data_IF_116127556193
#
_entry.id   IF_116127556193
#
_cell.length_a   1.000
_cell.length_b   1.000
_cell.length_c   1.000
_cell.angle_alpha   90.00
_cell.angle_beta   90.00
_cell.angle_gamma   90.00
#
_symmetry.space_group_name_H-M   'P 1'
#
loop_
_entity.id
_entity.type
_entity.pdbx_description
1 polymer ?
#
# COMPACT_ATOMS: atom_id res chain seq x y z
N UNK A 1 30.32 -13.88 17.58
CA UNK A 1 30.17 -14.26 16.17
C UNK A 1 32.06 -15.11 15.86
N UNK A 2 31.94 -16.23 15.28
CA UNK A 2 32.93 -16.88 15.13
C UNK A 2 33.04 -16.42 13.50
N UNK A 3 34.22 -16.79 12.52
CA UNK A 3 34.69 -15.98 11.30
C UNK A 3 34.01 -16.96 10.49
N UNK A 4 33.66 -18.31 9.90
CA UNK A 4 32.01 -18.29 9.22
C UNK A 4 31.09 -17.69 9.47
N UNK A 5 30.82 -17.00 10.27
CA UNK A 5 29.53 -15.92 10.13
C UNK A 5 29.57 -14.81 10.06
N UNK A 6 30.82 -14.19 9.95
CA UNK A 6 30.97 -12.73 9.35
C UNK A 6 31.43 -13.21 7.68
N UNK A 7 32.05 -14.34 7.65
CA UNK A 7 31.68 -14.64 6.00
C UNK A 7 30.57 -14.78 5.23
N UNK A 8 29.66 -15.32 6.10
CA UNK A 8 28.13 -15.72 5.36
C UNK A 8 27.26 -13.93 5.26
N UNK A 9 27.69 -13.52 6.43
CA UNK A 9 27.04 -11.41 6.12
C UNK A 9 27.52 -11.31 5.19
N UNK A 10 29.17 -11.21 4.90
CA UNK A 10 29.77 -10.47 3.52
C UNK A 10 28.94 -10.82 2.70
N UNK A 11 28.72 -12.44 2.72
CA UNK A 11 28.38 -12.95 1.36
C UNK A 11 26.61 -12.48 1.40
N UNK A 12 25.98 -12.20 2.24
CA UNK A 12 24.94 -12.02 1.88
C UNK A 12 24.57 -10.90 1.40
N UNK A 13 25.47 -10.10 2.52
CA UNK A 13 25.35 -8.42 2.01
C UNK A 13 25.36 -8.49 0.53
N UNK A 14 26.37 -9.33 -0.08
CA UNK A 14 27.11 -8.88 -1.57
C UNK A 14 25.76 -9.52 -2.18
N UNK A 15 24.90 -9.57 -1.86
CA UNK A 15 23.83 -10.51 -2.54
C UNK A 15 22.58 -9.36 -2.84
N UNK A 16 22.15 -9.22 -1.37
CA UNK A 16 20.96 -8.39 -1.03
C UNK A 16 21.13 -7.18 -1.31
N UNK A 17 22.56 -6.56 -1.05
CA UNK A 17 22.96 -5.14 -0.76
C UNK A 17 22.02 -4.61 0.60
N UNK A 18 22.07 -5.21 1.70
CA UNK A 18 21.35 -5.24 2.51
C UNK A 18 22.26 -4.49 3.75
N UNK A 19 21.81 -4.05 4.93
CA UNK A 19 22.76 -3.37 5.82
C UNK A 19 23.04 -4.60 7.09
N UNK A 20 23.99 -3.92 7.74
CA UNK A 20 24.77 -5.25 8.28
C UNK A 20 23.50 -6.05 9.22
N UNK A 21 23.08 -5.38 10.34
CA UNK A 21 22.10 -5.44 10.81
C UNK A 21 20.94 -6.56 10.29
N UNK A 22 20.35 -5.99 9.21
CA UNK A 22 19.17 -7.00 8.63
C UNK A 22 20.25 -8.14 7.94
N UNK A 23 21.17 -8.12 7.90
CA UNK A 23 21.86 -9.71 7.05
C UNK A 23 21.58 -10.56 8.63
N UNK A 24 22.38 -9.87 9.39
CA UNK A 24 22.82 -10.74 10.83
C UNK A 24 21.01 -11.58 11.29
N UNK A 25 20.21 -10.01 11.50
CA UNK A 25 18.95 -10.78 11.77
C UNK A 25 18.46 -11.85 10.85
N UNK A 26 18.51 -11.55 9.56
CA UNK A 26 18.10 -12.58 8.65
C UNK A 26 19.01 -14.04 8.86
N UNK A 27 20.05 -14.18 8.73
CA UNK A 27 20.70 -14.87 8.85
C UNK A 27 20.41 -15.74 10.37
N UNK A 28 20.32 -15.17 11.36
CA UNK A 28 19.92 -15.75 12.45
C UNK A 28 18.59 -16.59 12.35
N UNK A 29 17.68 -15.98 12.16
CA UNK A 29 16.14 -15.94 12.14
C UNK A 29 16.21 -17.46 11.04
N UNK A 30 16.74 -17.91 10.30
CA UNK A 30 17.44 -19.37 8.66
C UNK A 30 18.70 -20.08 8.98
N UNK A 31 18.92 -19.86 10.68
CA UNK A 31 19.98 -21.28 11.32
C UNK A 31 21.10 -20.90 9.94
N UNK A 32 21.61 -19.38 9.81
CA UNK A 32 22.24 -19.15 9.23
C UNK A 32 22.68 -19.80 7.72
N UNK A 33 21.36 -20.43 7.08
CA UNK A 33 21.70 -20.71 5.76
C UNK A 33 21.20 -19.25 4.74
N UNK A 34 22.28 -19.15 4.05
CA UNK A 34 21.88 -18.03 2.99
C UNK A 34 21.19 -18.10 2.21
N UNK A 35 20.73 -19.42 1.02
CA UNK A 35 19.44 -18.74 0.20
C UNK A 35 18.60 -18.86 0.77
N UNK A 36 18.04 -20.03 2.13
CA UNK A 36 17.02 -19.55 3.04
C UNK A 36 16.72 -18.14 3.26
N UNK A 37 17.85 -17.71 3.50
CA UNK A 37 17.73 -16.11 3.95
C UNK A 37 17.79 -15.18 2.89
N UNK A 38 18.43 -15.47 1.77
CA UNK A 38 17.95 -14.63 0.59
C UNK A 38 16.43 -15.13 0.32
N UNK A 39 16.01 -15.69 -0.09
CA UNK A 39 14.71 -16.12 -0.57
C UNK A 39 13.73 -15.60 0.36
N UNK A 40 14.31 -15.37 1.36
CA UNK A 40 13.15 -14.94 2.46
C UNK A 40 13.28 -13.23 2.60
N UNK A 41 14.43 -12.62 2.40
CA UNK A 41 14.62 -11.25 2.35
C UNK A 41 13.96 -10.52 1.10
N UNK A 42 14.19 -11.88 0.06
CA UNK A 42 13.52 -10.73 -1.12
C UNK A 42 12.24 -11.37 -1.75
N UNK A 43 11.50 -12.39 -0.71
CA UNK A 43 9.97 -12.43 -0.66
C UNK A 43 9.45 -11.36 0.29
N UNK A 44 9.96 -11.25 0.87
CA UNK A 44 9.91 -9.97 2.08
C UNK A 44 10.12 -9.17 1.25
N UNK A 45 10.82 -8.32 0.57
CA UNK A 45 10.51 -7.14 0.22
C UNK A 45 10.27 -6.83 -1.50
N UNK A 46 9.50 -7.86 -1.63
CA UNK A 46 8.37 -7.86 -2.60
C UNK A 46 7.12 -7.52 -1.93
N UNK A 47 6.83 -7.93 -0.53
CA UNK A 47 5.75 -7.88 0.15
C UNK A 47 6.02 -6.44 0.60
N UNK A 48 7.56 -5.52 0.78
CA UNK A 48 7.68 -4.72 1.25
C UNK A 48 7.65 -3.17 0.12
N UNK A 49 7.84 -3.87 -1.28
CA UNK A 49 7.57 -2.84 -2.30
C UNK A 49 5.89 -2.72 -2.66
N UNK A 50 5.30 -3.44 -1.98
CA UNK A 50 4.06 -2.66 -1.94
C UNK A 50 4.20 -1.35 -0.40
N UNK A 51 4.54 0.14 -1.08
CA UNK A 51 4.33 0.65 0.42
C UNK A 51 3.38 0.86 0.99
N UNK A 52 3.85 0.53 2.27
CA UNK A 52 2.23 0.10 3.24
C UNK A 52 1.63 1.44 3.13
N UNK A 53 0.67 0.87 2.88
CA UNK A 53 -0.94 1.60 2.71
C UNK A 53 -1.01 2.32 3.84
N UNK A 54 -0.56 3.80 3.95
CA UNK A 54 -0.78 4.70 4.94
C UNK A 54 -2.57 4.77 5.17
N UNK A 55 -2.80 3.57 5.97
CA UNK A 55 -4.10 4.17 6.36
C UNK A 55 -4.96 5.45 6.57
N UNK A 56 -4.11 6.16 7.94
CA UNK A 56 -4.50 7.35 8.56
C UNK A 56 -4.22 8.45 7.61
N UNK A 57 -3.64 8.52 6.61
CA UNK A 57 -3.39 9.42 5.28
C UNK A 57 -5.35 9.19 4.37
N UNK A 58 -5.43 7.98 4.14
CA UNK A 58 -6.80 7.64 3.65
C UNK A 58 -7.66 8.31 4.44
N UNK A 59 -7.77 7.51 5.61
CA UNK A 59 -8.88 8.37 6.23
C UNK A 59 -9.40 9.63 6.64
N UNK A 60 -7.56 10.40 6.62
CA UNK A 60 -7.88 11.79 6.55
C UNK A 60 -8.96 11.89 4.80
N UNK A 61 -8.75 11.68 4.13
CA UNK A 61 -8.89 11.79 2.85
C UNK A 61 -9.93 11.50 2.18
N UNK A 62 -10.39 10.29 2.84
CA UNK A 62 -11.88 10.17 3.35
C UNK A 62 -13.07 11.45 4.14
N UNK A 63 -12.23 11.81 5.46
CA UNK A 63 -13.19 13.28 6.05
C UNK A 63 -13.07 14.32 5.01
N UNK A 64 -11.73 14.66 4.48
CA UNK A 64 -11.93 15.55 3.44
C UNK A 64 -13.54 16.02 2.48
N UNK A 65 -13.82 14.67 1.93
CA UNK A 65 -15.03 14.50 1.45
C UNK A 65 -16.04 13.99 1.72
N UNK A 66 -16.44 13.78 2.65
CA UNK A 66 -17.23 13.07 3.37
C UNK A 66 -18.16 14.09 3.59
N UNK A 67 -19.69 13.79 3.88
CA UNK A 67 -20.95 14.65 3.90
C UNK A 67 -20.94 15.21 5.52
N UNK A 68 -21.30 16.01 5.69
CA UNK A 68 -21.32 16.68 7.07
C UNK A 68 -22.43 16.81 7.65
N UNK A 69 -23.56 15.83 6.75
CA UNK A 69 -24.84 14.78 7.93
C UNK A 69 -24.63 13.46 8.02
N UNK A 70 -23.87 12.83 6.73
CA UNK A 70 -23.74 11.64 6.78
C UNK A 70 -21.50 11.13 6.49
N UNK A 71 -21.94 10.94 7.95
CA UNK A 71 -20.15 10.86 8.40
C UNK A 71 -19.64 9.91 7.46
N UNK A 72 -20.73 8.59 7.24
CA UNK A 72 -19.50 7.39 6.70
C UNK A 72 -20.24 7.71 5.53
N UNK A 73 -20.35 8.85 4.47
CA UNK A 73 -20.90 8.88 2.88
C UNK A 73 -20.08 9.79 2.36
N UNK A 74 -19.48 9.60 1.27
CA UNK A 74 -19.31 10.89 0.22
C UNK A 74 -20.46 10.59 -0.79
N UNK A 75 -21.08 11.92 -0.36
CA UNK A 75 -22.40 12.11 -1.53
C UNK A 75 -21.62 12.80 -2.69
N UNK A 76 -22.96 13.03 -4.14
CA UNK A 76 -22.27 13.94 -5.05
C UNK A 76 -21.88 14.76 -4.88
N UNK A 77 -21.91 16.16 -3.95
CA UNK A 77 -21.04 17.39 -4.13
C UNK A 77 -19.26 16.84 -3.13
N UNK A 78 -19.38 15.79 -2.62
CA UNK A 78 -17.88 15.57 -2.19
C UNK A 78 -17.51 14.51 -3.39
N UNK A 79 -18.28 13.67 -4.15
CA UNK A 79 -17.74 13.12 -5.52
C UNK A 79 -16.91 13.79 -6.33
N UNK A 80 -18.01 14.76 -6.87
CA UNK A 80 -17.65 15.88 -7.59
C UNK A 80 -16.13 16.62 -7.02
N UNK A 81 -16.25 16.90 -6.25
CA UNK A 81 -14.98 17.87 -5.28
C UNK A 81 -13.26 16.62 -5.90
N UNK A 82 -13.79 15.14 -5.19
CA UNK A 82 -12.97 14.45 -5.19
C UNK A 82 -12.56 14.09 -6.85
N UNK A 83 -13.41 13.43 -7.66
CA UNK A 83 -13.45 13.21 -9.30
C UNK A 83 -12.92 14.39 -9.67
N UNK A 84 -13.63 15.00 -9.89
CA UNK A 84 -13.22 16.44 -10.86
C UNK A 84 -12.70 16.97 -10.76
N UNK A 85 -12.51 18.13 -9.08
CA UNK A 85 -11.90 19.23 -8.91
C UNK A 85 -10.13 18.53 -8.78
N UNK A 86 -10.15 17.36 -8.00
CA UNK A 86 -9.10 16.73 -7.33
C UNK A 86 -8.03 15.56 -8.31
N UNK A 87 -9.09 14.95 -8.86
CA UNK A 87 -8.27 13.73 -9.71
C UNK A 87 -8.67 14.35 -11.16
N UNK A 88 -9.32 15.43 -11.99
CA UNK A 88 -9.46 15.87 -13.36
C UNK A 88 -10.03 14.76 -14.11
N UNK A 89 -11.21 14.22 -13.27
CA UNK A 89 -11.77 12.91 -14.18
C UNK A 89 -13.45 13.28 -14.46
N UNK A 90 -13.60 13.49 -15.47
CA UNK A 90 -15.15 13.63 -16.15
C UNK A 90 -15.91 12.76 -15.49
N UNK A 91 -16.99 13.22 -15.17
CA UNK A 91 -18.27 12.18 -14.28
C UNK A 91 -18.90 11.13 -15.19
N UNK A 92 -18.94 11.59 -16.34
CA UNK A 92 -19.34 11.24 -17.82
C UNK A 92 -18.09 9.99 -18.83
N UNK A 93 -16.85 9.85 -17.60
CA UNK A 93 -16.06 9.02 -18.58
C UNK A 93 -15.78 7.82 -18.55
N UNK A 94 -15.68 7.19 -19.01
CA UNK A 94 -15.37 5.49 -18.50
C UNK A 94 -14.23 5.41 -17.20
N UNK A 95 -13.42 6.64 -16.96
CA UNK A 95 -12.52 6.10 -16.44
C UNK A 95 -12.83 6.31 -14.87
N UNK A 96 -14.05 7.37 -14.45
CA UNK A 96 -14.83 7.45 -13.83
C UNK A 96 -15.80 6.17 -13.14
N UNK A 97 -16.19 5.16 -14.52
CA UNK A 97 -16.75 4.07 -13.93
C UNK A 97 -15.63 3.13 -13.25
N UNK A 98 -14.85 3.40 -14.36
CA UNK A 98 -13.46 2.04 -14.03
C UNK A 98 -13.01 2.68 -12.01
N UNK A 99 -13.15 3.96 -12.08
CA UNK A 99 -12.78 3.94 -10.25
C UNK A 99 -13.81 3.55 -9.84
N UNK A 100 -15.17 3.68 -9.89
CA UNK A 100 -16.24 3.39 -9.16
C UNK A 100 -16.38 1.93 -9.01
N UNK A 101 -15.94 0.88 -10.17
CA UNK A 101 -15.68 -0.79 -10.10
C UNK A 101 -14.92 -0.77 -9.31
N UNK A 102 -13.75 -0.23 -9.41
CA UNK A 102 -12.43 -0.64 -8.16
C UNK A 102 -12.60 -0.18 -6.75
N UNK A 103 -13.51 0.58 -6.58
CA UNK A 103 -14.11 0.79 -5.43
C UNK A 103 -15.25 0.02 -4.60
N UNK A 104 -15.54 -1.16 -5.84
CA UNK A 104 -16.80 -2.11 -5.47
C UNK A 104 -17.94 -1.09 -5.07
N UNK A 105 -18.17 -0.19 -5.66
CA UNK A 105 -19.17 1.02 -5.38
C UNK A 105 -20.45 0.39 -5.70
N UNK A 106 -21.50 0.53 -4.86
CA UNK A 106 -22.97 -0.33 -5.27
C UNK A 106 -23.98 0.47 -5.42
N UNK A 107 -23.91 1.82 -5.03
CA UNK A 107 -24.80 3.08 -5.33
C UNK A 107 -23.86 3.83 -5.99
N UNK A 108 -25.01 4.12 -7.15
CA UNK A 108 -24.46 5.54 -8.08
C UNK A 108 -24.29 6.85 -7.56
N UNK A 109 -23.26 7.69 -7.56
CA UNK A 109 -23.33 9.13 -7.18
C UNK A 109 -23.32 9.20 -5.53
N UNK A 110 -22.72 7.64 -4.61
CA UNK A 110 -22.15 7.89 -3.45
C UNK A 110 -21.03 6.44 -3.18
N UNK A 111 -20.05 7.07 -2.30
CA UNK A 111 -19.32 5.86 -1.87
C UNK A 111 -19.14 5.73 -0.40
N UNK A 112 -19.57 4.67 0.05
CA UNK A 112 -19.06 4.24 1.03
C UNK A 112 -18.03 4.51 1.98
N UNK A 113 -17.57 4.93 3.41
CA UNK A 113 -16.37 4.78 3.97
C UNK A 113 -15.70 3.10 3.48
N UNK A 114 -16.26 2.52 3.97
CA UNK A 114 -15.40 0.91 3.32
C UNK A 114 -15.71 0.85 2.19
N UNK A 115 -15.92 1.15 0.76
CA UNK A 115 -15.61 1.08 -0.30
C UNK A 115 -14.58 1.84 -0.63
N UNK A 116 -14.38 3.33 -0.43
CA UNK A 116 -13.53 4.29 -0.33
C UNK A 116 -12.14 3.99 0.24
N UNK A 117 -12.28 3.11 1.19
CA UNK A 117 -10.97 2.74 2.02
C UNK A 117 -10.36 1.28 1.50
N UNK A 118 -11.37 0.83 0.82
CA UNK A 118 -10.80 -0.62 0.49
C UNK A 118 -10.40 0.06 -1.30
N UNK A 119 -10.77 0.22 -1.79
CA UNK A 119 -10.68 0.91 -3.37
C UNK A 119 -9.26 1.66 -3.32
N UNK A 120 -8.90 2.70 -2.19
CA UNK A 120 -7.85 3.16 -1.86
C UNK A 120 -6.23 2.32 -1.31
N UNK A 121 -7.15 0.82 -0.58
CA UNK A 121 -6.09 0.20 -0.45
C UNK A 121 -5.95 -0.38 -1.95
N UNK A 122 -6.76 -0.71 -2.70
CA UNK A 122 -6.28 -1.64 -3.80
C UNK A 122 -5.63 -1.22 -4.78
N UNK A 123 -5.92 0.38 -5.15
CA UNK A 123 -5.11 0.59 -6.03
C UNK A 123 -3.74 1.45 -5.36
N UNK A 124 -3.26 0.83 -4.11
CA UNK A 124 -1.74 0.99 -4.03
C UNK A 124 -1.73 2.20 -3.38
N UNK A 125 -2.48 3.34 -2.89
CA UNK A 125 -2.12 4.88 -2.81
C UNK A 125 -0.96 4.85 -1.92
N UNK A 126 0.45 5.30 -2.28
CA UNK A 126 1.29 5.86 -1.81
C UNK A 126 2.69 5.91 -3.05
N UNK A 127 2.19 7.38 -3.49
CA UNK A 127 3.67 8.09 -3.66
C UNK A 127 3.17 9.63 -3.94
#
# INVERSE_FOLDING_TARGET
>A
MNSSQRDKVKKFQSITHSNEKVAINCLQNYNWKIEQAVDFYYSQNQANSNPQVNETKIALLFDKYKDPKYFDLILATGMERFLVHDLQLPLDGITCLMLAWKFSAKTQGEFTRTEFLNGMRELGMNK
#
